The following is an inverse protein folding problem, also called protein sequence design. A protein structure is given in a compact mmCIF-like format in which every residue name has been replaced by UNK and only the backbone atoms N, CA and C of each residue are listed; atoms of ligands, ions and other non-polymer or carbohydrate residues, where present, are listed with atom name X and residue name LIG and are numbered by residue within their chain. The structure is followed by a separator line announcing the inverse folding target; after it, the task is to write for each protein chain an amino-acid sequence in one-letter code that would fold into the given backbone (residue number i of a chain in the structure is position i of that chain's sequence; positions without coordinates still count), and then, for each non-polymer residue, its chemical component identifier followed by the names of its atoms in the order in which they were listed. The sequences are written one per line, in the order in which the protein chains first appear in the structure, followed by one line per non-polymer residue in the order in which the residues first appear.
data_IF_299116264273
#
_entry.id   IF_299116264273
#
_cell.length_a   1.000
_cell.length_b   1.000
_cell.length_c   1.000
_cell.angle_alpha   90.00
_cell.angle_beta   90.00
_cell.angle_gamma   90.00
#
_symmetry.space_group_name_H-M   'P 1'
#
loop_
_entity.id
_entity.type
_entity.pdbx_description
1 polymer ?
#
# COMPACT_ATOMS: atom_id res chain seq x y z
N UNK A 1 -7.67 6.68 43.69
CA UNK A 1 -8.07 6.59 42.68
C UNK A 1 -8.55 7.11 41.13
N UNK A 2 -7.18 8.10 40.77
CA UNK A 2 -7.52 8.27 39.66
C UNK A 2 -6.82 7.56 38.42
N UNK A 3 -7.74 7.63 37.11
CA UNK A 3 -7.06 6.46 36.08
C UNK A 3 -6.49 7.10 35.44
N UNK A 4 -5.43 6.03 34.82
CA UNK A 4 -4.38 6.35 34.14
C UNK A 4 -4.48 7.43 32.82
N UNK A 5 -5.21 7.72 32.22
CA UNK A 5 -5.84 8.45 31.02
C UNK A 5 -5.88 10.02 30.89
N UNK A 6 -4.99 10.64 32.51
CA UNK A 6 -4.58 11.99 32.70
C UNK A 6 -3.25 12.52 32.40
N UNK A 7 -2.42 11.30 31.82
CA UNK A 7 -0.75 11.38 31.35
C UNK A 7 -1.16 11.68 29.67
N UNK A 8 -1.24 12.99 28.87
CA UNK A 8 -0.02 13.83 28.16
C UNK A 8 -1.21 14.88 28.16
N UNK A 9 -1.05 15.93 29.29
CA UNK A 9 -1.36 17.40 28.58
C UNK A 9 -0.43 17.74 27.37
N UNK A 10 -0.58 17.50 25.91
CA UNK A 10 0.39 17.98 25.23
C UNK A 10 0.82 19.44 25.44
N UNK A 11 2.06 19.38 25.84
CA UNK A 11 2.86 20.82 26.07
C UNK A 11 2.13 21.81 24.12
N UNK A 12 1.74 22.47 24.97
CA UNK A 12 1.87 23.39 23.45
C UNK A 12 2.83 23.57 22.48
N UNK A 13 3.23 22.66 21.75
CA UNK A 13 4.10 23.03 20.48
C UNK A 13 4.12 24.70 20.05
N UNK A 14 4.91 24.60 19.50
CA UNK A 14 5.46 26.52 19.46
C UNK A 14 4.61 26.48 17.91
N UNK A 15 3.98 25.47 17.38
CA UNK A 15 3.21 25.63 16.37
C UNK A 15 1.71 25.70 16.11
N UNK A 16 0.78 26.82 16.25
CA UNK A 16 -0.05 27.09 16.49
C UNK A 16 -1.23 26.70 15.12
N UNK A 17 -0.66 25.23 14.82
CA UNK A 17 -1.03 24.90 13.47
C UNK A 17 -2.29 24.10 12.65
N UNK A 18 -3.26 24.26 14.04
CA UNK A 18 -4.83 23.56 13.71
C UNK A 18 -5.75 23.19 15.09
N UNK A 19 -7.25 23.53 14.56
CA UNK A 19 -8.03 23.38 15.39
C UNK A 19 -8.48 21.89 15.76
N UNK A 20 -7.78 20.98 15.28
CA UNK A 20 -7.30 19.55 15.77
C UNK A 20 -6.55 18.80 16.52
N UNK A 21 -7.45 18.52 18.06
CA UNK A 21 -6.38 18.73 19.35
C UNK A 21 -5.83 16.66 18.92
N UNK A 22 -6.68 16.27 18.82
CA UNK A 22 -6.51 14.66 18.68
C UNK A 22 -6.51 13.71 17.45
N UNK A 23 -5.90 12.93 17.23
CA UNK A 23 -6.03 11.97 15.81
C UNK A 23 -5.66 10.56 16.16
N UNK A 24 -7.28 10.10 15.44
CA UNK A 24 -7.38 8.40 15.33
C UNK A 24 -6.28 7.96 13.95
N UNK A 25 -5.49 7.24 14.03
CA UNK A 25 -4.57 6.80 13.49
C UNK A 25 -4.70 5.20 12.63
N UNK A 26 -5.06 4.62 11.65
CA UNK A 26 -5.52 3.39 11.30
C UNK A 26 -3.96 3.08 10.42
N UNK A 27 -3.88 1.89 10.85
CA UNK A 27 -2.87 0.75 9.81
C UNK A 27 -4.06 -0.09 9.34
N UNK A 28 -3.96 -0.36 8.00
CA UNK A 28 -4.75 -1.50 7.45
C UNK A 28 -4.52 -2.42 6.78
N UNK A 29 -4.56 -3.40 6.81
CA UNK A 29 -3.89 -4.64 6.33
C UNK A 29 -5.44 -5.00 5.53
N UNK A 30 -4.84 -5.00 4.32
CA UNK A 30 -5.79 -6.09 3.24
C UNK A 30 -5.33 -7.08 2.78
N UNK A 31 -6.48 -8.03 2.92
CA UNK A 31 -5.87 -9.42 2.28
C UNK A 31 -6.34 -9.68 0.74
N UNK A 32 -5.58 -10.78 0.56
CA UNK A 32 -5.85 -11.45 -1.04
C UNK A 32 -6.99 -12.53 -0.79
N UNK A 33 -7.83 -12.71 -1.55
CA UNK A 33 -8.96 -13.75 -1.64
C UNK A 33 -9.44 -13.59 -2.70
N UNK A 34 -10.49 -14.64 -2.66
CA UNK A 34 -11.06 -14.83 -4.30
C UNK A 34 -12.42 -13.74 -4.50
N UNK A 35 -12.36 -13.42 -5.61
CA UNK A 35 -13.21 -12.51 -6.43
C UNK A 35 -13.66 -11.51 -5.91
N UNK A 36 -13.46 -10.52 -4.56
CA UNK A 36 -14.01 -9.94 -3.83
C UNK A 36 -13.02 -8.62 -3.50
N UNK A 37 -12.24 -8.48 -5.01
CA UNK A 37 -11.85 -6.67 -5.40
C UNK A 37 -12.36 -5.76 -5.02
N UNK A 38 -13.76 -6.01 -5.67
CA UNK A 38 -14.83 -5.38 -5.78
C UNK A 38 -15.32 -4.86 -4.06
N UNK A 39 -15.76 -6.01 -3.44
CA UNK A 39 -15.83 -5.79 -1.87
C UNK A 39 -14.30 -4.24 -0.95
N UNK A 40 -13.72 -5.05 -1.39
CA UNK A 40 -11.97 -4.61 -1.07
C UNK A 40 -12.48 -2.88 -1.47
N UNK A 41 -12.57 -2.90 -2.95
CA UNK A 41 -12.40 -1.79 -3.57
C UNK A 41 -13.71 -0.63 -2.81
N UNK A 42 -15.05 -1.08 -2.24
CA UNK A 42 -16.22 0.04 -1.66
C UNK A 42 -14.90 0.02 0.18
N UNK A 43 -14.42 -1.12 0.72
CA UNK A 43 -14.19 -0.47 1.99
C UNK A 43 -13.13 0.20 1.45
N UNK A 44 -11.71 0.16 0.39
CA UNK A 44 -11.03 1.63 0.59
C UNK A 44 -11.40 3.24 0.00
N UNK A 45 -13.09 2.91 -0.36
CA UNK A 45 -13.66 4.12 -1.02
C UNK A 45 -14.15 4.53 0.82
N UNK A 46 -14.66 4.15 1.53
CA UNK A 46 -15.50 4.12 2.97
C UNK A 46 -14.15 4.87 3.35
N UNK A 47 -13.11 4.10 3.77
CA UNK A 47 -11.67 4.55 4.40
C UNK A 47 -11.18 6.05 3.91
N UNK A 48 -10.84 6.31 2.35
CA UNK A 48 -11.04 7.64 1.65
C UNK A 48 -12.09 8.31 2.56
N UNK A 49 -13.12 8.34 2.22
CA UNK A 49 -14.15 9.46 2.51
C UNK A 49 -13.84 9.54 4.21
N UNK A 50 -13.77 8.63 5.28
CA UNK A 50 -13.13 8.88 6.47
C UNK A 50 -12.43 9.88 6.73
N UNK A 51 -11.28 10.06 6.14
CA UNK A 51 -9.77 10.48 5.83
C UNK A 51 -10.93 12.04 5.77
N UNK A 52 -10.98 12.11 4.31
CA UNK A 52 -11.60 13.24 3.79
C UNK A 52 -12.70 14.03 4.66
N UNK A 53 -13.83 13.43 5.15
CA UNK A 53 -14.58 13.88 6.02
C UNK A 53 -13.95 14.54 7.20
N UNK A 54 -12.98 14.09 7.61
CA UNK A 54 -12.16 14.74 8.87
C UNK A 54 -11.25 15.91 8.47
N UNK A 55 -10.84 15.88 7.57
CA UNK A 55 -9.46 16.69 7.03
C UNK A 55 -10.10 18.03 7.09
N UNK A 56 -8.98 19.03 7.17
CA UNK A 56 -8.70 20.29 7.86
C UNK A 56 -7.86 21.11 6.98
N UNK A 57 -8.15 22.32 6.50
CA UNK A 57 -7.11 23.24 5.61
C UNK A 57 -6.94 24.01 6.17
N UNK A 58 -5.91 25.36 5.99
CA UNK A 58 -6.19 25.94 6.04
C UNK A 58 -7.10 27.12 5.05
N UNK A 59 -7.63 28.22 5.47
CA UNK A 59 -8.58 29.87 5.08
C UNK A 59 -7.83 30.24 4.04
N UNK A 60 -8.05 30.17 3.06
CA UNK A 60 -7.20 31.12 1.87
C UNK A 60 -7.45 32.58 2.47
N UNK A 61 -5.96 32.88 1.63
CA UNK A 61 -5.81 34.60 2.86
C UNK A 61 -5.60 34.64 4.04
N UNK A 62 -5.45 33.44 5.55
CA UNK A 62 -4.52 32.94 6.37
C UNK A 62 -3.26 33.04 6.55
N UNK A 63 -3.50 31.85 5.64
CA UNK A 63 -1.90 31.07 5.09
C UNK A 63 -0.21 31.53 5.73
N UNK A 64 0.15 32.70 5.34
CA UNK A 64 1.09 33.26 6.15
C UNK A 64 0.33 34.73 7.08
N UNK A 65 -0.54 34.31 8.00
CA UNK A 65 -0.88 35.36 9.14
C UNK A 65 -0.60 34.27 10.48
N UNK A 66 -0.60 34.99 11.20
CA UNK A 66 -0.14 34.82 13.12
C UNK A 66 -1.62 33.68 13.43
N UNK A 67 -2.39 34.72 13.04
CA UNK A 67 -4.18 33.70 13.07
C UNK A 67 -4.44 33.12 12.23
N UNK A 68 -3.95 32.60 11.80
CA UNK A 68 -4.23 30.82 10.81
C UNK A 68 -5.73 30.21 10.79
N UNK A 69 -6.60 30.61 10.24
CA UNK A 69 -7.52 29.87 10.51
C UNK A 69 -7.93 28.44 9.79
N UNK A 70 -8.76 27.65 10.39
CA UNK A 70 -8.88 26.41 9.60
C UNK A 70 -10.62 25.99 9.30
N UNK A 71 -10.40 25.60 8.19
CA UNK A 71 -12.00 25.53 7.64
C UNK A 71 -11.89 23.45 7.56
N UNK A 72 -12.99 23.04 7.44
CA UNK A 72 -13.14 21.56 6.88
C UNK A 72 -13.00 21.42 5.49
N UNK A 73 -11.83 20.56 4.80
CA UNK A 73 -11.96 20.37 3.18
C UNK A 73 -12.42 20.21 2.66
N UNK A 74 -13.81 19.40 3.47
CA UNK A 74 -14.89 19.33 2.13
C UNK A 74 -16.36 20.14 2.89
N UNK A 75 -16.78 20.98 2.43
CA UNK A 75 -17.90 21.73 2.54
C UNK A 75 -19.17 21.16 2.73
N UNK A 76 -20.17 21.75 3.23
CA UNK A 76 -21.14 21.32 2.94
C UNK A 76 -22.36 21.81 1.61
N UNK A 77 -23.01 20.97 1.01
CA UNK A 77 -23.63 19.91 1.71
C UNK A 77 -23.08 18.23 1.92
N UNK A 78 -22.84 17.96 2.88
CA UNK A 78 -22.04 16.85 3.02
C UNK A 78 -22.99 15.14 2.80
N UNK A 79 -22.66 14.65 1.51
CA UNK A 79 -23.74 13.93 1.22
C UNK A 79 -23.42 12.11 1.83
N UNK A 80 -24.63 11.59 2.06
CA UNK A 80 -24.03 9.98 2.47
C UNK A 80 -23.20 9.86 3.89
N UNK A 81 -22.37 8.69 3.12
CA UNK A 81 -20.99 8.36 4.60
C UNK A 81 -20.53 9.40 5.17
N UNK A 82 -20.05 10.24 4.33
CA UNK A 82 -19.66 11.69 4.34
C UNK A 82 -19.79 12.83 5.78
N UNK A 83 -21.24 12.88 5.87
CA UNK A 83 -21.67 13.10 7.10
C UNK A 83 -21.93 12.54 8.37
N UNK A 84 -21.86 11.05 8.28
CA UNK A 84 -21.57 10.19 9.57
C UNK A 84 -20.33 10.69 9.86
N UNK A 85 -19.31 10.13 9.18
CA UNK A 85 -17.54 10.35 9.69
C UNK A 85 -17.44 11.54 10.09
N UNK A 86 -17.67 13.19 9.44
CA UNK A 86 -17.41 14.11 10.21
C UNK A 86 -18.46 14.34 11.47
N UNK A 87 -19.57 13.50 11.81
CA UNK A 87 -20.47 13.63 13.28
C UNK A 87 -19.58 12.80 13.90
N UNK A 88 -18.10 12.11 13.10
CA UNK A 88 -17.44 11.46 13.91
C UNK A 88 -16.43 11.79 14.99
N UNK A 89 -15.61 12.44 13.79
CA UNK A 89 -14.74 13.46 14.37
C UNK A 89 -14.51 14.70 15.07
N UNK A 90 -16.29 15.37 15.00
CA UNK A 90 -16.65 16.23 15.80
C UNK A 90 -16.96 15.56 17.34
N UNK A 91 -17.44 13.95 17.37
CA UNK A 91 -18.30 13.75 18.67
C UNK A 91 -16.66 13.29 19.45
N UNK A 92 -15.56 12.51 18.97
CA UNK A 92 -14.82 11.79 19.43
C UNK A 92 -14.01 13.37 19.90
N UNK A 93 -13.68 14.62 19.70
CA UNK A 93 -13.87 15.55 19.78
C UNK A 93 -14.26 16.28 21.40
N UNK A 94 -15.14 15.92 21.45
CA UNK A 94 -15.68 15.94 23.11
C UNK A 94 -14.96 14.70 24.20
N UNK A 95 -14.23 16.31 25.04
CA UNK A 95 -13.56 15.10 26.05
C UNK A 95 -14.09 14.45 26.90
N UNK A 96 -15.04 15.17 27.83
CA UNK A 96 -15.89 14.24 28.35
C UNK A 96 -16.78 13.11 28.39
N UNK A 97 -16.57 12.00 28.95
CA UNK A 97 -17.03 11.07 27.91
C UNK A 97 -18.72 10.84 28.11
N UNK A 98 -19.09 11.39 29.31
CA UNK A 98 -20.56 11.68 29.67
C UNK A 98 -21.32 12.82 29.00
N UNK A 99 -20.80 13.85 28.57
CA UNK A 99 -21.22 14.87 27.81
C UNK A 99 -21.17 14.23 26.31
N UNK A 100 -20.28 13.94 26.32
CA UNK A 100 -20.21 12.85 24.86
C UNK A 100 -21.17 12.08 24.81
N UNK A 101 -21.59 10.96 25.88
CA UNK A 101 -22.89 10.01 25.58
C UNK A 101 -24.27 10.68 25.40
N UNK A 102 -24.01 11.68 26.36
CA UNK A 102 -25.57 12.70 26.21
C UNK A 102 -25.62 13.61 25.17
N UNK A 103 -24.66 13.84 23.91
CA UNK A 103 -24.53 14.44 22.81
C UNK A 103 -25.24 13.33 21.84
N UNK A 104 -24.52 12.22 22.03
CA UNK A 104 -24.92 11.17 20.93
C UNK A 104 -26.42 10.86 21.17
N UNK A 105 -26.81 10.71 22.42
CA UNK A 105 -27.89 10.30 22.92
C UNK A 105 -29.60 11.60 22.16
N UNK A 106 -29.01 12.14 22.71
CA UNK A 106 -29.62 13.86 21.97
C UNK A 106 -29.53 14.00 20.50
N UNK A 107 -28.80 13.40 19.78
CA UNK A 107 -28.36 13.98 18.26
C UNK A 107 -28.09 15.66 17.95
N UNK A 108 -27.43 15.81 19.43
CA UNK A 108 -27.35 17.22 19.05
C UNK A 108 -26.04 17.97 18.63
N UNK A 109 -25.23 16.69 17.88
CA UNK A 109 -23.96 16.97 17.11
C UNK A 109 -24.32 17.70 15.72
N UNK A 110 -24.29 19.13 15.56
CA UNK A 110 -24.16 19.49 14.38
C UNK A 110 -23.01 19.63 13.63
N UNK A 111 -23.29 19.77 11.95
CA UNK A 111 -22.31 19.88 10.53
C UNK A 111 -21.46 20.84 11.11
N UNK A 112 -22.02 21.98 11.67
CA UNK A 112 -21.10 23.05 11.56
C UNK A 112 -20.29 23.45 13.15
N UNK A 113 -20.23 21.75 13.92
CA UNK A 113 -19.17 21.47 15.08
C UNK A 113 -17.73 21.96 14.75
N UNK A 114 -16.90 22.18 15.74
CA UNK A 114 -15.54 22.18 15.07
C UNK A 114 -15.12 20.69 15.01
N UNK A 115 -14.41 20.42 13.78
CA UNK A 115 -13.65 18.82 14.17
C UNK A 115 -12.13 18.75 14.71
N UNK A 116 -12.26 18.27 15.74
CA UNK A 116 -11.22 18.73 16.81
C UNK A 116 -10.77 17.17 17.06
N UNK A 117 -11.19 15.76 16.39
CA UNK A 117 -10.43 15.12 16.20
C UNK A 117 -10.73 14.69 15.12
N UNK A 118 -9.32 14.04 14.50
CA UNK A 118 -9.24 13.98 12.74
C UNK A 118 -9.00 12.39 12.90
N UNK A 119 -9.30 11.74 11.61
CA UNK A 119 -9.01 10.15 11.32
C UNK A 119 -8.01 10.01 10.17
N UNK A 120 -7.10 9.16 10.21
CA UNK A 120 -6.21 9.37 9.23
C UNK A 120 -5.74 7.61 8.95
N UNK A 121 -5.68 7.51 7.59
CA UNK A 121 -4.90 6.16 6.99
C UNK A 121 -3.72 6.34 6.81
N UNK A 122 -2.63 5.88 7.74
CA UNK A 122 -0.95 6.05 7.29
C UNK A 122 -0.50 5.02 7.45
N UNK A 123 -1.07 4.00 7.39
CA UNK A 123 0.02 2.32 7.19
C UNK A 123 -1.19 1.71 6.19
N UNK A 124 -0.20 1.26 4.95
CA UNK A 124 -1.58 0.45 4.45
C UNK A 124 -0.57 -0.68 3.92
N UNK A 125 -0.92 -1.87 4.10
CA UNK A 125 -0.25 -3.35 3.70
C UNK A 125 -0.92 -4.06 2.71
N UNK A 126 -1.00 -4.82 1.41
CA UNK A 126 -2.20 -5.41 0.94
C UNK A 126 -1.63 -6.55 0.35
N UNK A 127 -1.95 -7.61 0.05
CA UNK A 127 -1.66 -8.51 -1.21
C UNK A 127 -2.72 -9.14 -1.83
N UNK A 128 -2.15 -9.40 -3.15
CA UNK A 128 -3.40 -9.57 -4.39
C UNK A 128 -4.09 -8.71 -4.62
N UNK A 129 -5.50 -9.32 -4.29
CA UNK A 129 -6.83 -7.84 -4.58
C UNK A 129 -6.73 -6.79 -3.60
N UNK A 130 -6.34 -7.10 -1.97
CA UNK A 130 -5.79 -6.06 -1.36
C UNK A 130 -4.61 -5.18 -1.39
N UNK A 131 -3.56 -5.48 -2.08
CA UNK A 131 -2.74 -4.66 -2.61
C UNK A 131 -3.18 -3.83 -4.20
N UNK A 132 -3.74 -4.36 -4.94
CA UNK A 132 -4.62 -3.45 -5.96
C UNK A 132 -5.25 -2.64 -5.35
N UNK A 133 -6.11 -2.38 -4.35
CA UNK A 133 -7.00 -1.64 -4.04
C UNK A 133 -6.07 -1.00 -2.42
N UNK A 134 -5.37 -1.38 -2.45
CA UNK A 134 -4.05 -0.39 -1.30
C UNK A 134 -3.58 0.60 -2.34
N UNK A 135 -2.62 0.25 -3.26
CA UNK A 135 -2.09 0.99 -4.22
C UNK A 135 -3.02 2.34 -4.46
N UNK A 136 -4.31 2.18 -4.95
CA UNK A 136 -5.20 2.87 -5.68
C UNK A 136 -5.58 4.06 -4.12
N UNK A 137 -5.97 3.60 -2.79
CA UNK A 137 -6.22 3.92 -2.07
C UNK A 137 -4.84 5.42 -1.06
N UNK A 138 -3.60 4.55 -0.84
CA UNK A 138 -2.63 5.36 -1.23
C UNK A 138 -2.21 6.37 -1.70
N UNK A 139 -2.79 6.11 -3.32
CA UNK A 139 -2.60 7.40 -4.65
C UNK A 139 -3.45 8.43 -3.59
N UNK A 140 -4.60 7.33 -3.60
CA UNK A 140 -6.11 8.84 -3.33
C UNK A 140 -5.45 9.32 -2.21
N UNK A 141 -4.63 8.96 -0.78
CA UNK A 141 -4.24 9.52 0.00
C UNK A 141 -3.47 10.69 -0.06
N UNK A 142 -2.26 10.43 -0.70
CA UNK A 142 -1.26 11.04 -0.96
C UNK A 142 -1.30 11.99 -1.28
N UNK A 143 -2.73 11.94 -2.52
CA UNK A 143 -2.37 13.12 -3.74
C UNK A 143 -3.52 13.79 -3.76
N UNK A 144 -4.67 13.41 -2.87
CA UNK A 144 -6.60 13.85 -2.31
C UNK A 144 -6.78 13.79 -3.54
N UNK A 145 -7.15 12.66 -4.48
CA UNK A 145 -7.39 12.11 -5.11
C UNK A 145 -8.88 10.83 -5.83
N UNK A 146 -10.20 10.67 -5.99
CA UNK A 146 -10.80 9.83 -6.01
C UNK A 146 -10.26 8.63 -6.39
N UNK A 147 -10.84 7.38 -6.21
CA UNK A 147 -11.05 6.22 -6.78
C UNK A 147 -11.67 5.86 -7.66
N UNK A 148 -12.03 6.33 -8.46
CA UNK A 148 -13.69 6.39 -9.52
C UNK A 148 -12.50 5.33 -10.42
N UNK A 149 -11.82 5.65 -11.04
CA UNK A 149 -11.40 4.79 -12.24
C UNK A 149 -10.97 3.63 -11.63
N UNK A 150 -10.67 3.07 -10.55
CA UNK A 150 -10.62 1.86 -10.27
C UNK A 150 -11.66 1.18 -9.68
N UNK A 151 -12.96 1.32 -9.48
CA UNK A 151 -14.29 1.21 -9.17
C UNK A 151 -14.71 1.01 -10.51
N UNK A 152 -15.03 1.90 -11.57
CA UNK A 152 -15.30 1.60 -12.80
C UNK A 152 -14.37 1.05 -13.72
N UNK A 153 -13.19 0.37 -13.33
CA UNK A 153 -12.55 -0.77 -13.80
C UNK A 153 -12.98 -2.36 -13.48
N UNK A 154 -13.36 -2.15 -12.05
CA UNK A 154 -13.85 -3.69 -11.31
C UNK A 154 -14.93 -3.65 -11.96
N UNK A 155 -15.98 -2.74 -11.95
CA UNK A 155 -17.73 -2.73 -12.47
C UNK A 155 -17.27 -3.11 -14.57
N UNK A 156 -16.37 -2.38 -14.90
CA UNK A 156 -16.74 -2.91 -16.60
C UNK A 156 -15.60 -3.72 -17.06
N UNK A 157 -14.53 -4.12 -16.04
CA UNK A 157 -13.87 -5.38 -16.25
C UNK A 157 -13.52 -6.68 -15.22
N UNK A 158 -14.34 -6.34 -14.40
CA UNK A 158 -14.15 -7.60 -13.16
C UNK A 158 -15.18 -9.03 -13.75
N UNK A 159 -15.28 -8.79 -14.84
CA UNK A 159 -16.02 -9.84 -15.86
C UNK A 159 -14.54 -10.80 -16.15
N UNK A 160 -13.96 -11.77 -15.35
CA UNK A 160 -13.09 -12.91 -16.07
C UNK A 160 -13.43 -13.29 -17.69
N UNK A 161 -14.33 -13.57 -17.75
CA UNK A 161 -15.38 -13.64 -19.53
C UNK A 161 -14.15 -12.54 -20.41
N UNK A 162 -13.56 -11.14 -20.17
CA UNK A 162 -13.16 -10.35 -20.63
C UNK A 162 -11.83 -10.19 -20.42
N UNK A 163 -11.19 -11.19 -19.32
CA UNK A 163 -9.47 -11.21 -18.96
C UNK A 163 -8.87 -12.35 -19.30
N UNK A 164 -10.35 -13.37 -19.84
CA UNK A 164 -9.86 -15.02 -20.70
C UNK A 164 -8.59 -14.32 -21.58
N UNK A 165 -7.62 -15.30 -21.75
CA UNK A 165 -6.37 -14.55 -22.76
C UNK A 165 -6.73 -14.74 -24.18
N UNK A 166 -7.48 -14.72 -25.05
CA UNK A 166 -8.15 -14.34 -26.19
C UNK A 166 -7.85 -13.31 -27.14
N UNK A 167 -8.62 -13.49 -28.21
CA UNK A 167 -8.53 -12.08 -29.21
C UNK A 167 -9.51 -11.41 -28.83
N UNK A 168 -10.32 -11.60 -27.81
CA UNK A 168 -11.38 -10.49 -27.30
C UNK A 168 -10.56 -10.00 -26.30
N UNK A 169 -9.87 -9.93 -25.46
CA UNK A 169 -8.93 -9.62 -24.40
C UNK A 169 -8.33 -8.13 -25.29
N UNK A 170 -7.87 -8.44 -26.18
CA UNK A 170 -7.35 -7.42 -27.55
C UNK A 170 -8.09 -6.36 -27.40
N UNK A 171 -9.39 -6.16 -27.19
CA UNK A 171 -10.02 -5.16 -27.56
C UNK A 171 -9.93 -3.85 -26.21
N UNK A 172 -9.98 -2.69 -26.84
CA UNK A 172 -9.85 -1.50 -26.50
C UNK A 172 -8.57 -1.27 -25.62
N UNK A 173 -7.49 -2.06 -26.10
CA UNK A 173 -5.96 -1.99 -25.51
C UNK A 173 -5.16 -1.74 -26.58
N UNK A 174 -3.99 -1.05 -26.52
CA UNK A 174 -3.16 -1.10 -27.35
C UNK A 174 -1.59 -0.94 -27.18
N UNK A 175 -1.11 -1.46 -28.20
CA UNK A 175 0.62 -1.46 -27.80
C UNK A 175 1.22 -2.69 -27.48
N UNK A 176 0.86 -3.89 -27.73
CA UNK A 176 1.02 -5.46 -27.62
C UNK A 176 0.08 -5.98 -28.11
N UNK A 177 0.63 -7.06 -29.06
CA UNK A 177 0.04 -8.47 -29.29
C UNK A 177 -0.40 -9.52 -28.48
N UNK A 178 -1.13 -10.49 -29.11
CA UNK A 178 -1.12 -11.67 -28.29
C UNK A 178 0.00 -12.97 -28.25
N UNK A 179 0.52 -13.00 -27.70
CA UNK A 179 1.00 -14.13 -27.38
C UNK A 179 0.66 -15.49 -27.81
N UNK A 180 1.41 -16.66 -28.64
CA UNK A 180 0.94 -17.65 -28.94
C UNK A 180 2.24 -18.67 -28.81
N UNK A 181 1.87 -19.82 -27.80
CA UNK A 181 0.95 -20.60 -27.12
C UNK A 181 0.74 -19.27 -25.98
N UNK A 182 -0.48 -19.48 -25.00
CA UNK A 182 -0.82 -19.18 -24.30
C UNK A 182 -0.09 -19.43 -22.98
N UNK A 183 0.56 -18.59 -22.02
CA UNK A 183 1.42 -18.71 -21.26
C UNK A 183 0.85 -18.94 -19.69
N UNK A 184 -0.96 -18.52 -19.99
CA UNK A 184 -1.75 -18.21 -18.66
C UNK A 184 -3.10 -18.19 -19.20
N UNK A 185 -4.02 -18.42 -18.10
CA UNK A 185 -5.33 -18.08 -18.41
C UNK A 185 -5.93 -16.80 -19.20
N UNK A 186 -5.47 -15.69 -18.45
CA UNK A 186 -6.17 -14.29 -18.37
C UNK A 186 -5.23 -13.64 -18.93
N UNK A 187 -5.41 -12.27 -19.52
CA UNK A 187 -4.43 -11.39 -20.02
C UNK A 187 -3.77 -10.59 -19.48
N UNK A 188 -2.34 -10.92 -18.45
CA UNK A 188 -1.99 -10.60 -17.99
C UNK A 188 -1.39 -9.33 -18.64
N UNK A 189 -0.72 -9.02 -19.94
CA UNK A 189 -0.91 -7.58 -20.16
C UNK A 189 -1.76 -6.56 -20.00
N UNK A 190 -3.45 -6.98 -20.83
CA UNK A 190 -4.16 -5.89 -20.07
C UNK A 190 -4.56 -5.94 -19.01
N UNK A 191 -4.22 -6.44 -18.01
CA UNK A 191 -4.69 -6.06 -16.89
C UNK A 191 -3.72 -5.18 -16.19
N UNK A 192 -2.70 -4.98 -16.03
CA UNK A 192 -1.34 -3.83 -16.63
C UNK A 192 -1.62 -2.75 -16.91
N UNK A 193 -2.12 -2.94 -18.39
CA UNK A 193 -2.58 -1.77 -19.36
C UNK A 193 -4.00 -1.00 -18.57
N UNK A 194 -4.81 -2.10 -17.81
CA UNK A 194 -6.05 -1.26 -17.64
C UNK A 194 -6.20 -0.88 -15.66
N UNK A 195 -5.04 -1.69 -15.02
CA UNK A 195 -4.84 -0.85 -14.07
C UNK A 195 -3.80 0.59 -14.06
N UNK A 196 -2.82 0.49 -15.14
CA UNK A 196 -2.43 1.66 -15.59
C UNK A 196 -3.44 2.70 -15.81
N UNK A 197 -4.13 2.51 -16.75
CA UNK A 197 -5.64 3.38 -17.54
C UNK A 197 -6.33 3.95 -16.34
N UNK A 198 -6.41 3.05 -14.85
CA UNK A 198 -7.64 3.51 -13.85
C UNK A 198 -6.22 4.38 -12.92
N UNK A 199 -5.28 4.35 -13.21
CA UNK A 199 -4.36 5.60 -12.27
C UNK A 199 -4.39 6.87 -12.89
N UNK A 200 -3.74 6.67 -14.10
CA UNK A 200 -4.23 7.53 -15.26
C UNK A 200 -5.04 8.98 -15.34
N UNK A 201 -6.35 7.48 -14.69
CA UNK A 201 -7.75 8.45 -14.54
C UNK A 201 -7.65 9.01 -12.81
N UNK A 202 -7.37 8.76 -12.46
CA UNK A 202 -6.99 9.75 -11.09
C UNK A 202 -6.04 10.92 -11.22
N UNK A 203 -4.96 11.16 -12.27
CA UNK A 203 -4.70 12.17 -12.42
C UNK A 203 -5.44 13.10 -13.71
N UNK A 204 -6.53 12.86 -13.89
CA UNK A 204 -7.44 13.35 -14.77
C UNK A 204 -7.64 15.24 -13.93
N UNK A 205 -7.43 16.23 -14.77
CA UNK A 205 -8.04 17.43 -14.78
C UNK A 205 -8.62 17.68 -13.09
N UNK A 206 -10.07 17.38 -13.34
CA UNK A 206 -11.10 17.20 -12.32
C UNK A 206 -11.20 17.12 -11.22
N UNK A 207 -10.07 16.06 -10.89
CA UNK A 207 -9.60 15.61 -9.95
C UNK A 207 -8.26 16.10 -9.59
N UNK A 208 -7.74 17.02 -9.86
CA UNK A 208 -6.10 18.09 -9.73
C UNK A 208 -6.52 18.95 -7.76
N UNK A 209 -5.19 18.21 -7.05
CA UNK A 209 -4.66 19.63 -6.60
C UNK A 209 -3.71 19.49 -7.36
N UNK A 210 -2.90 20.96 -7.02
CA UNK A 210 -2.00 20.77 -8.22
C UNK A 210 -0.81 19.79 -7.25
N UNK A 211 0.48 19.39 -8.38
CA UNK A 211 1.18 18.02 -8.02
C UNK A 211 2.23 18.34 -7.10
N UNK A 212 2.25 19.84 -6.96
CA UNK A 212 2.95 20.77 -5.98
C UNK A 212 2.96 20.89 -5.01
N UNK A 213 1.71 20.76 -4.32
CA UNK A 213 1.08 20.55 -2.79
C UNK A 213 0.90 19.75 -1.86
N UNK A 214 1.38 19.66 -0.65
CA UNK A 214 1.35 18.68 0.32
C UNK A 214 0.10 18.39 0.72
N UNK A 215 -0.12 16.78 0.66
CA UNK A 215 -1.61 16.22 1.06
C UNK A 215 -2.34 16.94 2.17
N UNK A 216 -3.56 17.25 1.94
CA UNK A 216 -4.22 17.80 3.20
C UNK A 216 -5.02 16.36 4.24
N UNK A 217 -4.74 15.02 3.72
CA UNK A 217 -5.09 14.13 3.93
C UNK A 217 -3.74 13.22 4.90
N UNK A 218 -2.98 13.39 4.49
CA UNK A 218 -1.81 12.56 5.46
C UNK A 218 -0.25 13.50 4.98
N UNK A 219 0.45 13.41 6.19
CA UNK A 219 1.83 13.94 6.58
C UNK A 219 2.86 13.01 6.43
N UNK A 220 2.41 11.84 6.25
CA UNK A 220 3.16 10.45 6.27
C UNK A 220 2.67 9.47 5.63
N UNK A 221 2.79 8.62 5.31
CA UNK A 221 2.31 7.49 4.82
C UNK A 221 2.93 6.20 3.61
N UNK A 222 2.97 4.98 4.63
CA UNK A 222 3.57 3.65 3.81
C UNK A 222 2.65 2.89 3.53
N UNK A 223 3.03 2.35 2.38
CA UNK A 223 2.38 1.45 1.41
C UNK A 223 3.10 0.32 1.27
N UNK A 224 2.80 -1.14 2.03
CA UNK A 224 3.63 -2.34 2.12
C UNK A 224 3.23 -3.05 0.62
N UNK A 225 2.97 -3.28 -0.55
CA UNK A 225 2.81 -4.69 -1.45
C UNK A 225 3.28 -5.76 -1.23
N UNK A 226 3.12 -6.89 -0.98
CA UNK A 226 3.55 -8.07 -1.19
C UNK A 226 4.26 -8.63 -2.44
N UNK A 227 4.81 -9.38 -2.72
CA UNK A 227 5.06 -10.40 -4.10
C UNK A 227 5.88 -11.45 -3.94
N UNK A 228 6.00 -12.15 -4.71
CA UNK A 228 6.97 -13.45 -4.70
C UNK A 228 7.99 -13.56 -5.82
N UNK A 229 9.19 -13.48 -5.12
CA UNK A 229 10.05 -13.37 -6.21
C UNK A 229 10.39 -14.68 -7.12
N UNK A 230 10.64 -15.20 -7.79
CA UNK A 230 10.58 -16.71 -8.16
C UNK A 230 11.95 -16.87 -8.10
N UNK A 231 12.75 -15.72 -8.45
CA UNK A 231 14.58 -16.00 -8.68
C UNK A 231 14.47 -16.30 -7.17
N UNK A 232 14.64 -15.15 -6.37
CA UNK A 232 14.61 -15.13 -4.87
C UNK A 232 15.92 -14.44 -5.09
N UNK A 233 16.49 -13.58 -3.90
CA UNK A 233 17.38 -13.54 -3.47
C UNK A 233 18.41 -13.78 -2.64
N UNK A 234 19.67 -13.85 -3.14
CA UNK A 234 20.59 -14.62 -1.54
C UNK A 234 21.04 -13.43 -0.39
N UNK A 235 20.68 -14.28 0.62
CA UNK A 235 20.84 -13.23 1.66
C UNK A 235 21.73 -14.15 2.94
N UNK A 236 23.03 -13.55 3.05
CA UNK A 236 24.06 -14.13 3.60
C UNK A 236 23.56 -14.38 5.41
N UNK A 237 24.07 -15.59 5.31
CA UNK A 237 23.63 -15.60 7.35
C UNK A 237 24.83 -16.36 7.63
N UNK A 238 25.44 -15.09 8.74
CA UNK A 238 26.36 -15.74 10.16
C UNK A 238 26.41 -16.09 11.01
N UNK A 239 26.81 -17.79 10.34
CA UNK A 239 26.99 -18.91 11.47
C UNK A 239 28.31 -18.77 12.27
N UNK A 240 28.49 -18.81 13.30
CA UNK A 240 29.81 -18.96 14.64
C UNK A 240 31.16 -18.98 14.01
N UNK A 241 31.46 -19.87 12.52
CA UNK A 241 32.58 -20.07 11.98
C UNK A 241 32.05 -19.60 10.13
N UNK A 242 31.32 -19.58 9.75
CA UNK A 242 31.37 -19.57 8.43
C UNK A 242 29.53 -18.51 8.19
N UNK A 243 29.76 -17.93 7.14
CA UNK A 243 28.80 -17.70 6.18
C UNK A 243 27.76 -18.50 5.82
N UNK A 244 26.38 -18.82 5.54
CA UNK A 244 26.29 -19.82 4.88
C UNK A 244 24.86 -18.96 3.95
N UNK A 245 24.48 -18.91 2.54
CA UNK A 245 23.45 -18.43 2.04
C UNK A 245 21.77 -18.86 2.19
N UNK A 246 21.09 -18.65 2.22
CA UNK A 246 19.96 -18.73 1.80
C UNK A 246 18.91 -17.65 0.89
N UNK A 247 18.28 -18.40 0.05
CA UNK A 247 17.64 -17.69 -1.14
C UNK A 247 16.14 -17.03 -0.67
N UNK A 248 15.70 -15.67 -0.08
CA UNK A 248 14.50 -15.24 0.37
C UNK A 248 13.80 -14.96 -0.89
N UNK A 249 12.58 -15.94 -1.45
CA UNK A 249 11.51 -15.50 -2.13
C UNK A 249 10.58 -14.72 -2.00
N UNK A 250 10.25 -14.10 -0.69
CA UNK A 250 9.47 -12.92 -0.17
C UNK A 250 9.99 -12.10 -0.38
N UNK A 251 9.42 -11.05 -1.12
CA UNK A 251 9.29 -9.93 -1.41
C UNK A 251 8.19 -8.29 -0.90
N UNK A 252 8.80 -7.39 -1.12
CA UNK A 252 7.72 -6.23 -0.78
C UNK A 252 7.93 -4.70 -1.47
N UNK A 253 7.12 -4.47 -2.32
CA UNK A 253 7.41 -3.35 -2.67
C UNK A 253 6.55 -1.83 -1.53
N UNK A 254 7.66 -1.13 -0.99
CA UNK A 254 7.62 -0.32 0.06
C UNK A 254 7.51 1.16 -0.59
N UNK A 255 6.60 1.77 -0.79
CA UNK A 255 6.04 2.99 -1.45
C UNK A 255 6.09 3.92 -0.10
N UNK A 256 6.29 5.16 -0.22
CA UNK A 256 6.78 6.13 0.86
C UNK A 256 5.78 7.71 0.50
N UNK A 257 4.66 8.56 1.22
CA UNK A 257 4.97 9.65 1.29
C UNK A 257 5.10 10.29 2.62
N UNK A 258 5.96 10.97 2.21
CA UNK A 258 6.60 12.16 3.44
C UNK A 258 6.54 13.54 3.38
N UNK A 259 6.37 14.20 4.15
CA UNK A 259 5.90 15.78 4.23
C UNK A 259 7.55 16.36 4.87
N UNK A 260 7.96 17.02 4.58
CA UNK A 260 9.41 17.83 5.31
C UNK A 260 9.35 18.32 6.51
N UNK A 261 7.77 18.55 6.82
CA UNK A 261 7.44 19.55 8.30
C UNK A 261 7.10 17.67 8.82
N UNK A 262 7.05 16.47 8.41
CA UNK A 262 6.47 15.25 9.36
C UNK A 262 7.82 14.47 9.59
N UNK A 263 8.98 14.33 8.80
CA UNK A 263 10.38 13.33 8.94
C UNK A 263 11.37 14.23 8.69
N UNK A 264 11.33 15.60 7.85
CA UNK A 264 12.35 16.76 7.70
C UNK A 264 13.00 16.02 6.26
N UNK A 265 12.11 15.41 5.58
CA UNK A 265 12.83 14.73 4.42
C UNK A 265 11.36 14.50 3.57
N UNK A 266 11.54 15.32 1.99
CA UNK A 266 10.44 15.47 1.52
C UNK A 266 10.77 13.91 0.45
N UNK A 267 9.79 12.77 0.75
CA UNK A 267 9.47 12.16 -0.44
C UNK A 267 7.99 11.64 -0.91
N UNK A 268 7.70 11.43 -2.07
CA UNK A 268 6.39 11.28 -2.86
C UNK A 268 6.40 10.40 -3.83
N UNK A 269 6.53 9.12 -3.24
CA UNK A 269 6.39 7.45 -4.83
C UNK A 269 5.21 7.70 -5.47
N UNK A 270 4.04 8.92 -4.99
CA UNK A 270 2.69 8.34 -5.46
C UNK A 270 2.30 9.48 -6.40
N UNK A 271 3.60 10.15 -7.43
CA UNK A 271 3.36 10.78 -7.98
C UNK A 271 2.88 10.47 -9.66
N UNK A 272 2.42 10.86 -10.93
CA UNK A 272 2.07 10.46 -11.98
C UNK A 272 3.17 9.79 -12.70
N UNK A 273 4.36 10.34 -12.68
CA UNK A 273 5.54 9.81 -12.92
C UNK A 273 6.15 8.02 -12.57
N UNK A 274 5.73 8.06 -11.55
CA UNK A 274 5.82 6.45 -10.74
C UNK A 274 4.57 5.33 -11.10
N UNK A 275 3.45 5.98 -11.71
CA UNK A 275 2.45 5.26 -12.19
C UNK A 275 2.33 4.23 -13.01
N UNK A 276 3.40 4.02 -13.39
CA UNK A 276 3.82 2.43 -14.57
C UNK A 276 4.72 1.69 -13.28
N UNK A 277 5.26 2.06 -11.85
CA UNK A 277 5.63 1.10 -11.11
C UNK A 277 5.11 0.73 -10.11
N UNK A 278 3.60 1.81 -10.03
CA UNK A 278 2.64 1.14 -9.36
C UNK A 278 1.91 0.41 -9.76
N UNK A 279 1.22 0.46 -10.83
CA UNK A 279 0.76 -0.63 -11.73
C UNK A 279 1.63 -2.10 -11.55
N UNK A 280 2.94 -2.29 -12.17
CA UNK A 280 3.66 -2.91 -11.99
C UNK A 280 3.60 -3.95 -10.23
N UNK A 281 3.55 -2.97 -9.53
CA UNK A 281 3.35 -3.85 -8.38
C UNK A 281 1.82 -3.98 -7.80
N UNK A 282 1.20 -3.41 -8.29
CA UNK A 282 -0.80 -3.55 -8.29
C UNK A 282 -0.63 -4.95 -9.27
N UNK A 283 0.07 -5.12 -10.44
CA UNK A 283 -0.22 -6.35 -11.19
C UNK A 283 1.21 -7.55 -10.57
N UNK A 284 1.89 -7.27 -9.74
CA UNK A 284 2.97 -8.48 -9.45
C UNK A 284 2.02 -9.13 -8.10
N UNK A 285 1.57 -8.43 -7.43
CA UNK A 285 0.91 -8.91 -6.19
C UNK A 285 -0.40 -9.48 -7.04
N UNK A 286 -0.91 -9.65 -7.95
CA UNK A 286 -1.93 -10.41 -7.99
C UNK A 286 -2.03 -11.60 -9.10
N UNK A 287 -0.84 -11.76 -9.33
CA UNK A 287 0.12 -12.67 -10.31
C UNK A 287 0.13 -14.46 -9.90
N UNK A 288 -1.53 -14.82 -9.72
CA UNK A 288 -2.07 -16.49 -9.20
C UNK A 288 -1.81 -16.77 -10.42
N UNK A 289 -1.08 -18.10 -9.94
CA UNK A 289 -0.53 -19.16 -10.98
C UNK A 289 -1.59 -19.91 -11.76
N UNK A 290 -1.33 -20.43 -13.15
CA UNK A 290 -2.51 -20.94 -13.86
C UNK A 290 -3.36 -19.56 -14.66
N UNK A 291 -3.73 -18.65 -13.78
CA UNK A 291 -4.51 -17.66 -13.89
C UNK A 291 -4.22 -16.18 -14.49
N UNK A 292 -2.70 -15.91 -13.83
CA UNK A 292 -2.19 -14.98 -14.32
C UNK A 292 -0.68 -15.61 -14.64
N UNK A 293 0.01 -14.97 -15.41
CA UNK A 293 1.83 -15.13 -15.26
C UNK A 293 2.24 -14.53 -14.70
N UNK A 294 3.40 -14.80 -14.21
CA UNK A 294 4.25 -14.15 -13.13
C UNK A 294 4.57 -12.39 -14.48
N UNK A 295 4.88 -11.74 -13.29
CA UNK A 295 5.20 -10.46 -14.34
C UNK A 295 6.41 -9.86 -13.94
N UNK A 296 7.30 -9.37 -15.37
CA UNK A 296 8.37 -8.74 -15.11
C UNK A 296 8.54 -7.62 -15.70
N UNK A 297 9.66 -6.50 -14.77
CA UNK A 297 9.22 -5.13 -15.27
C UNK A 297 9.50 -4.91 -16.58
N UNK A 298 10.00 -5.61 -17.46
CA UNK A 298 10.89 -5.61 -18.80
C UNK A 298 9.56 -5.61 -19.89
N UNK A 299 8.23 -6.21 -18.78
CA UNK A 299 7.11 -6.43 -19.77
C UNK A 299 6.10 -4.89 -20.11
N UNK A 300 6.49 -4.18 -19.09
CA UNK A 300 5.72 -3.15 -18.96
C UNK A 300 6.08 -2.32 -20.25
N UNK A 301 7.52 -2.40 -20.54
CA UNK A 301 8.41 -1.11 -21.67
C UNK A 301 7.35 -1.31 -22.88
N UNK A 302 6.58 -1.75 -23.44
CA UNK A 302 6.15 -1.71 -25.16
C UNK A 302 4.73 -0.87 -24.39
N UNK A 303 4.08 -1.49 -23.58
CA UNK A 303 2.79 -1.01 -23.28
C UNK A 303 2.42 0.56 -22.70
N UNK A 304 3.77 0.52 -21.61
CA UNK A 304 4.04 1.97 -20.78
C UNK A 304 4.73 2.91 -22.14
N UNK A 305 5.00 2.51 -23.27
CA UNK A 305 5.55 3.55 -24.50
C UNK A 305 4.24 3.67 -25.28
N UNK A 306 3.67 2.92 -25.81
CA UNK A 306 2.26 2.56 -26.28
C UNK A 306 0.92 3.52 -26.03
N UNK A 307 0.92 3.60 -24.18
CA UNK A 307 0.09 4.61 -23.73
C UNK A 307 0.29 5.50 -24.01
N UNK A 308 -0.74 6.29 -24.70
CA UNK A 308 -1.13 7.57 -25.35
C UNK A 308 -1.78 8.24 -24.10
N UNK A 309 -0.69 8.32 -22.90
CA UNK A 309 -1.11 9.42 -21.89
C UNK A 309 -0.34 10.81 -22.48
N UNK A 310 -0.66 11.95 -22.10
CA UNK A 310 0.08 13.24 -22.80
C UNK A 310 0.61 13.73 -21.42
N UNK A 311 2.10 13.87 -21.25
CA UNK A 311 2.79 13.32 -21.96
C UNK A 311 3.20 11.81 -21.83
N UNK A 312 3.47 10.89 -22.97
CA UNK A 312 3.62 9.19 -22.63
C UNK A 312 4.22 8.80 -21.51
N UNK A 313 4.04 8.06 -20.63
CA UNK A 313 4.82 7.46 -20.19
C UNK A 313 6.00 6.66 -20.40
N UNK A 314 6.76 7.35 -20.15
CA UNK A 314 8.48 6.53 -20.43
C UNK A 314 8.87 5.53 -19.73
N UNK A 315 9.23 4.50 -20.41
CA UNK A 315 9.73 3.19 -19.55
C UNK A 315 11.21 3.92 -18.87
N UNK A 316 10.54 3.95 -17.49
CA UNK A 316 11.67 4.49 -16.71
C UNK A 316 13.04 3.19 -16.20
N UNK A 317 12.53 2.02 -16.59
CA UNK A 317 13.29 0.83 -16.18
C UNK A 317 14.89 0.80 -16.09
N UNK A 318 15.31 1.10 -17.36
CA UNK A 318 16.52 0.61 -18.20
C UNK A 318 17.57 2.02 -17.63
N UNK A 319 16.99 3.33 -17.56
CA UNK A 319 17.62 4.47 -17.86
C UNK A 319 18.16 4.88 -16.57
N UNK A 320 16.93 5.04 -15.53
CA UNK A 320 17.23 6.12 -14.31
C UNK A 320 17.10 5.39 -13.54
N UNK A 321 17.99 5.86 -12.42
CA UNK A 321 17.91 5.53 -10.82
C UNK A 321 17.12 5.67 -9.90
N UNK A 322 15.91 6.43 -10.03
CA UNK A 322 15.24 6.77 -10.09
C UNK A 322 13.76 5.72 -9.02
N UNK A 323 14.14 4.67 -9.56
CA UNK A 323 12.94 3.64 -9.85
C UNK A 323 14.03 2.41 -8.53
N UNK A 324 15.40 2.65 -8.19
CA UNK A 324 16.45 2.11 -7.71
C UNK A 324 15.73 2.13 -5.79
N UNK A 325 14.99 3.03 -5.75
CA UNK A 325 14.53 3.16 -4.07
C UNK A 325 13.74 2.39 -3.91
N UNK A 326 12.96 1.55 -5.28
CA UNK A 326 11.50 0.91 -4.75
C UNK A 326 12.18 -1.07 -5.21
N UNK A 327 13.62 -1.14 -5.20
CA UNK A 327 13.71 -2.26 -5.13
C UNK A 327 15.18 -2.23 -4.31
N UNK A 328 15.87 -1.20 -3.34
CA UNK A 328 16.77 -1.24 -2.57
C UNK A 328 17.12 -2.20 -1.66
N UNK A 329 16.31 -3.25 -1.52
CA UNK A 329 16.98 -4.38 -0.81
C UNK A 329 17.54 -5.06 -1.95
N UNK A 330 17.11 -5.24 -3.46
CA UNK A 330 17.70 -6.16 -4.23
C UNK A 330 19.11 -5.72 -4.91
N UNK A 331 18.87 -3.72 -4.76
CA UNK A 331 20.37 -3.06 -5.18
C UNK A 331 21.39 -3.33 -4.35
N UNK A 332 21.03 -3.94 -2.70
CA UNK A 332 21.75 -4.40 -2.02
C UNK A 332 22.28 -5.52 -2.05
N UNK A 333 21.59 -6.26 -1.95
CA UNK A 333 22.00 -7.67 -1.97
C UNK A 333 22.11 -8.21 -3.06
N UNK A 334 21.82 -8.08 -4.27
CA UNK A 334 22.00 -8.73 -5.51
C UNK A 334 23.16 -8.25 -6.15
N UNK A 335 24.08 -7.79 -5.50
CA UNK A 335 25.97 -7.56 -5.40
C UNK A 335 26.45 -9.25 -5.28
N UNK A 336 25.74 -10.40 -4.33
CA UNK A 336 25.92 -11.19 -4.09
C UNK A 336 26.26 -12.42 -5.53
N UNK A 337 25.07 -12.30 -6.32
CA UNK A 337 24.44 -12.72 -7.40
C UNK A 337 25.49 -12.06 -8.47
N UNK A 338 25.72 -11.29 -8.74
CA UNK A 338 26.91 -10.78 -9.43
C UNK A 338 28.07 -11.24 -9.57
N UNK A 339 28.88 -11.07 -8.63
CA UNK A 339 29.74 -11.51 -7.93
C UNK A 339 30.45 -12.92 -7.87
N UNK A 340 29.26 -14.16 -7.80
CA UNK A 340 28.72 -15.25 -8.05
C UNK A 340 29.02 -15.55 -9.94
N UNK A 341 28.31 -15.07 -10.59
CA UNK A 341 28.10 -14.87 -12.25
C UNK A 341 29.72 -14.72 -12.66
N UNK A 342 30.03 -13.66 -12.25
CA UNK A 342 31.30 -13.42 -12.17
C UNK A 342 32.77 -14.24 -12.08
N UNK A 343 32.50 -15.00 -11.04
CA UNK A 343 33.54 -15.96 -10.89
C UNK A 343 33.28 -17.45 -11.46
N UNK A 344 32.03 -17.70 -11.01
CA UNK A 344 31.98 -19.20 -11.16
C UNK A 344 32.01 -19.99 -9.71
N UNK A 345 32.40 -19.31 -9.00
CA UNK A 345 32.79 -19.60 -7.23
C UNK A 345 32.02 -18.83 -6.15
N UNK A 346 32.49 -19.40 -4.76
CA UNK A 346 31.56 -18.74 -3.86
C UNK A 346 31.83 -17.17 -3.90
N UNK A 347 30.61 -16.07 -3.57
CA UNK A 347 30.61 -14.71 -3.80
C UNK A 347 31.68 -14.35 -2.30
N UNK A 348 32.52 -13.40 -3.20
CA UNK A 348 33.59 -13.30 -1.72
C UNK A 348 33.35 -11.82 -1.23
N UNK A 349 32.04 -11.11 -1.63
CA UNK A 349 31.90 -9.53 -1.98
C UNK A 349 32.27 -8.45 -2.48
N UNK A 350 33.17 -9.07 -3.45
CA UNK A 350 34.12 -7.82 -4.06
C UNK A 350 33.75 -7.84 -5.62
N UNK A 351 33.59 -6.31 -6.38
CA UNK A 351 32.63 -6.03 -7.01
C UNK A 351 33.17 -6.99 -8.61
N UNK A 352 32.44 -7.27 -9.67
CA UNK A 352 33.27 -7.58 -10.89
C UNK A 352 34.16 -6.39 -11.48
N UNK A 353 34.73 -6.49 -12.28
CA UNK A 353 35.21 -5.23 -13.50
C UNK A 353 36.71 -4.57 -13.01
N UNK A 354 37.07 -3.83 -13.78
CA UNK A 354 38.70 -3.10 -13.77
C UNK A 354 38.02 -1.89 -13.60
N UNK A 355 38.89 -1.26 -12.94
CA UNK A 355 38.68 0.56 -12.85
C UNK A 355 38.62 0.75 -11.09
N UNK A 356 38.11 2.23 -10.47
CA UNK A 356 38.35 2.32 -9.01
C UNK A 356 36.92 2.00 -8.77
N UNK A 357 36.86 1.96 -6.99
CA UNK A 357 35.32 1.46 -6.25
C UNK A 357 34.23 1.78 -7.09
N UNK A 358 34.31 3.47 -7.32
CA UNK A 358 33.13 4.26 -7.64
C UNK A 358 32.74 3.70 -9.19
N UNK A 359 33.34 3.38 -10.21
CA UNK A 359 33.34 2.94 -11.36
C UNK A 359 32.61 1.75 -11.51
N UNK A 360 33.19 0.63 -10.74
CA UNK A 360 33.00 -0.66 -11.02
C UNK A 360 31.49 -0.36 -10.06
N UNK A 361 31.33 0.18 -9.28
CA UNK A 361 29.84 0.41 -8.29
C UNK A 361 28.68 0.54 -9.56
N UNK A 362 29.55 1.74 -10.37
CA UNK A 362 28.63 2.24 -10.94
C UNK A 362 27.87 1.25 -12.30
N UNK A 363 28.48 0.87 -12.88
CA UNK A 363 28.85 -0.72 -13.63
C UNK A 363 27.61 -1.98 -13.09
N UNK A 364 27.92 -1.72 -12.00
CA UNK A 364 27.35 -3.04 -11.53
C UNK A 364 26.15 -2.96 -11.03
N UNK A 365 25.56 -1.70 -10.60
CA UNK A 365 24.10 -0.91 -10.65
C UNK A 365 23.11 -0.72 -11.84
N UNK A 366 23.90 -0.85 -12.91
CA UNK A 366 23.56 -1.21 -14.46
C UNK A 366 23.38 -2.38 -14.99
N UNK A 367 23.95 -3.26 -13.96
CA UNK A 367 23.79 -4.76 -14.53
C UNK A 367 22.34 -5.31 -13.09
N UNK A 368 22.76 -4.34 -11.93
CA UNK A 368 21.28 -5.51 -11.06
C UNK A 368 19.96 -4.76 -11.67
N UNK A 369 20.14 -3.49 -11.86
CA UNK A 369 18.77 -2.76 -12.87
C UNK A 369 18.05 -3.65 -13.82
N UNK A 370 19.19 -4.21 -15.05
CA UNK A 370 19.21 -4.86 -16.09
C UNK A 370 18.80 -6.36 -15.38
N UNK A 371 19.25 -6.90 -14.66
CA UNK A 371 18.80 -8.18 -13.80
C UNK A 371 17.57 -7.72 -13.28
N UNK A 372 17.32 -7.11 -12.59
CA UNK A 372 16.32 -6.72 -11.70
C UNK A 372 15.28 -6.56 -12.74
N UNK A 373 15.37 -5.81 -13.84
CA UNK A 373 14.01 -6.28 -14.90
C UNK A 373 13.57 -7.19 -15.49
N UNK A 374 14.32 -8.33 -15.54
CA UNK A 374 14.13 -10.10 -16.19
C UNK A 374 13.48 -10.77 -15.03
N UNK A 375 13.51 -10.43 -13.77
CA UNK A 375 13.21 -11.05 -12.98
C UNK A 375 11.74 -11.27 -12.73
N UNK A 376 11.47 -12.89 -12.51
CA UNK A 376 9.66 -12.63 -12.56
C UNK A 376 9.00 -12.79 -10.94
N UNK A 377 7.74 -12.06 -10.79
CA UNK A 377 6.90 -11.69 -9.77
C UNK A 377 5.64 -12.43 -9.84
N UNK A 378 5.33 -13.59 -8.61
CA UNK A 378 4.61 -14.08 -8.61
C UNK A 378 3.45 -12.62 -7.67
N UNK A 379 1.91 -13.82 -7.49
CA UNK A 379 1.31 -13.56 -6.22
C UNK A 379 1.99 -13.23 -4.97
N UNK A 380 1.50 -12.23 -4.47
CA UNK A 380 2.27 -12.20 -2.26
C UNK A 380 1.69 -13.42 -1.98
N UNK A 381 0.56 -13.50 -2.05
CA UNK A 381 -0.14 -14.61 -1.17
C UNK A 381 0.93 -16.09 -1.47
N UNK A 382 1.84 -16.35 -2.31
CA UNK A 382 2.32 -17.58 -2.26
C UNK A 382 3.30 -17.59 -1.42
N UNK A 383 3.34 -16.63 -0.21
CA UNK A 383 4.62 -16.54 0.42
C UNK A 383 4.65 -15.47 1.98
N UNK A 384 3.21 -15.02 1.54
CA UNK A 384 2.71 -13.71 2.51
C UNK A 384 1.27 -12.94 1.89
N UNK A 385 0.49 -13.93 2.56
CA UNK A 385 -1.00 -13.51 2.12
C UNK A 385 -1.73 -13.01 3.26
N UNK A 386 -1.11 -12.46 4.37
CA UNK A 386 -1.12 -11.87 5.24
C UNK A 386 -0.29 -10.58 5.81
N UNK A 387 -0.08 -9.60 5.36
CA UNK A 387 0.98 -8.84 5.38
C UNK A 387 0.77 -7.79 7.04
N UNK A 388 0.70 -8.35 7.81
CA UNK A 388 0.62 -7.71 9.29
C UNK A 388 1.91 -7.07 9.62
N UNK A 389 3.19 -7.70 9.64
CA UNK A 389 4.45 -7.48 10.27
C UNK A 389 4.85 -5.77 9.73
N UNK A 390 4.58 -5.57 8.50
CA UNK A 390 4.89 -4.70 8.06
C UNK A 390 3.83 -3.08 8.46
N UNK A 391 2.53 -3.21 8.74
CA UNK A 391 1.63 -2.75 9.51
C UNK A 391 1.69 -2.48 10.76
N UNK A 392 2.56 -4.20 11.71
CA UNK A 392 2.50 -4.08 13.12
C UNK A 392 4.07 -3.19 13.27
N UNK A 393 5.06 -3.68 12.87
CA UNK A 393 6.29 -2.57 12.65
C UNK A 393 6.26 -1.83 12.29
N UNK A 394 5.53 -1.41 11.49
CA UNK A 394 5.50 0.60 11.41
C UNK A 394 4.89 1.39 12.50
N UNK A 395 3.59 0.51 13.34
CA UNK A 395 2.73 1.11 14.40
C UNK A 395 3.65 1.82 15.39
N UNK A 396 5.25 0.45 15.47
CA UNK A 396 6.10 1.50 16.67
C UNK A 396 6.92 2.58 16.06
N UNK A 397 7.13 2.34 15.04
CA UNK A 397 8.36 3.95 14.56
C UNK A 397 7.67 5.32 14.43
N UNK A 398 6.47 5.05 13.92
CA UNK A 398 5.59 6.31 13.46
C UNK A 398 5.42 7.68 14.28
N UNK A 399 6.32 8.74 14.33
CA UNK A 399 5.98 9.74 14.96
C UNK A 399 4.72 10.27 15.10
N UNK A 400 4.55 10.85 16.30
CA UNK A 400 3.14 11.72 16.80
C UNK A 400 3.45 13.08 17.19
N UNK A 401 2.83 13.96 17.00
CA UNK A 401 2.70 15.67 17.06
C UNK A 401 1.87 15.79 17.97
N UNK A 402 0.87 15.21 17.89
CA UNK A 402 -0.73 15.13 18.63
C UNK A 402 -1.07 13.96 19.77
N UNK A 403 -1.52 14.23 20.45
CA UNK A 403 -2.19 12.66 21.24
C UNK A 403 -2.98 12.11 19.79
N UNK A 404 -2.52 10.88 19.81
CA UNK A 404 -3.03 9.52 19.02
C UNK A 404 -3.41 8.56 19.30
N UNK A 405 -5.11 8.21 18.82
CA UNK A 405 -5.40 6.91 19.20
C UNK A 405 -4.79 6.09 17.62
N UNK A 406 -3.97 4.59 17.80
CA UNK A 406 -3.85 3.70 16.86
C UNK A 406 -4.34 2.58 17.24
N UNK A 407 -5.18 2.37 15.83
CA UNK A 407 -6.60 1.43 15.47
C UNK A 407 -5.28 0.66 14.64
N UNK A 408 -5.06 -0.63 14.58
CA UNK A 408 -4.81 -1.69 13.27
C UNK A 408 -6.27 -2.16 13.08
N UNK A 409 -6.42 -2.25 12.05
CA UNK A 409 -7.61 -2.80 11.13
C UNK A 409 -7.22 -3.83 9.90
N UNK A 410 -8.36 -4.72 9.85
CA UNK A 410 -7.55 -5.89 8.34
C UNK A 410 -8.92 -5.88 7.81
N UNK A 411 -8.87 -5.92 6.80
CA UNK A 411 -10.14 -6.63 5.81
C UNK A 411 -9.88 -8.00 4.98
N UNK A 412 -10.45 -8.82 5.59
CA UNK A 412 -10.42 -10.06 4.86
C UNK A 412 -11.82 -10.38 4.42
N UNK A 413 -11.87 -10.74 3.18
CA UNK A 413 -13.39 -10.41 2.27
C UNK A 413 -13.98 -11.62 2.55
N UNK A 414 -13.30 -13.15 2.92
CA UNK A 414 -14.01 -14.61 2.92
C UNK A 414 -13.14 -14.68 4.62
N UNK A 415 -13.55 -14.52 5.46
CA UNK A 415 -13.31 -15.27 6.84
C UNK A 415 -13.38 -16.83 7.00
N UNK A 416 -12.43 -17.25 6.66
CA UNK A 416 -12.87 -18.66 7.24
C UNK A 416 -13.20 -18.97 8.62
N UNK A 417 -14.12 -19.84 9.01
CA UNK A 417 -14.60 -20.42 10.46
C UNK A 417 -14.08 -21.43 10.82
N UNK A 418 -12.56 -21.79 11.04
CA UNK A 418 -12.22 -23.07 11.23
C UNK A 418 -12.72 -24.05 12.48
N UNK A 419 -13.36 -23.07 13.35
CA UNK A 419 -14.01 -23.77 14.20
C UNK A 419 -15.19 -24.43 13.96
N UNK A 420 -16.14 -24.01 13.30
CA UNK A 420 -17.56 -23.98 12.66
C UNK A 420 -17.34 -25.57 11.16
N UNK A 421 -15.96 -25.66 10.87
CA UNK A 421 -15.73 -26.64 9.60
C UNK A 421 -15.82 -28.31 10.14
N UNK A 422 -17.09 -28.87 10.25
CA UNK A 422 -17.39 -30.47 10.29
C UNK A 422 -16.48 -31.29 8.98
N UNK A 423 -15.19 -31.68 9.05
CA UNK A 423 -14.50 -32.07 8.15
C UNK A 423 -15.74 -33.26 7.17
N UNK A 424 -16.23 -32.77 6.36
CA UNK A 424 -17.15 -34.00 5.41
C UNK A 424 -16.02 -33.82 3.76
N UNK A 425 -15.52 -35.27 3.93
CA UNK A 425 -14.39 -35.59 3.07
C UNK A 425 -15.35 -36.35 2.21
N UNK A 426 -15.75 -35.57 0.84
CA UNK A 426 -16.37 -36.30 -0.13
C UNK A 426 -15.77 -36.33 -1.10
N UNK A 427 -15.56 -37.23 -2.06
CA UNK A 427 -14.50 -37.57 -2.99
C UNK A 427 -14.79 -36.61 -4.03
N UNK A 428 -13.28 -36.57 -4.50
CA UNK A 428 -13.07 -35.02 -5.32
C UNK A 428 -13.03 -35.16 -6.23
N UNK A 429 -13.65 -34.04 -7.49
CA UNK A 429 -13.91 -33.99 -9.01
C UNK A 429 -12.73 -33.06 -9.72
N UNK A 430 -12.48 -33.28 -10.48
CA UNK A 430 -11.02 -33.14 -11.43
C UNK A 430 -11.03 -31.94 -11.26
N UNK A 431 -12.04 -31.09 -12.17
CA UNK A 431 -12.14 -30.12 -12.06
C UNK A 431 -12.42 -28.70 -10.79
N UNK A 432 -13.39 -29.44 -9.83
CA UNK A 432 -13.06 -28.85 -8.56
C UNK A 432 -11.96 -28.86 -7.92
N UNK A 433 -10.68 -29.95 -8.32
CA UNK A 433 -9.30 -30.01 -7.34
C UNK A 433 -8.36 -29.27 -8.08
N UNK A 434 -8.98 -28.68 -9.30
CA UNK A 434 -7.63 -27.86 -9.90
C UNK A 434 -7.74 -26.30 -9.29
N UNK A 435 -9.24 -26.17 -8.98
CA UNK A 435 -10.15 -24.84 -8.48
C UNK A 435 -9.36 -25.18 -7.18
N UNK A 436 -9.64 -25.83 -6.30
CA UNK A 436 -9.01 -25.87 -4.72
C UNK A 436 -8.07 -26.44 -4.69
N UNK A 437 -7.02 -26.93 -5.48
CA UNK A 437 -5.49 -26.78 -5.41
C UNK A 437 -4.88 -25.46 -5.95
N UNK A 438 -5.28 -24.32 -6.33
CA UNK A 438 -5.14 -23.52 -6.85
C UNK A 438 -5.20 -22.42 -5.69
N UNK A 439 -6.37 -22.72 -5.07
CA UNK A 439 -7.24 -21.52 -4.39
C UNK A 439 -7.07 -21.92 -2.74
N UNK A 440 -7.43 -22.94 -2.58
CA UNK A 440 -7.58 -23.91 -1.37
C UNK A 440 -6.38 -24.51 -0.60
N UNK A 441 -5.06 -24.29 -1.48
CA UNK A 441 -4.05 -25.03 -0.76
C UNK A 441 -3.29 -24.17 0.41
N UNK A 442 -3.57 -25.30 1.45
CA UNK A 442 -3.73 -24.42 3.04
C UNK A 442 -2.22 -23.82 3.07
N UNK A 443 -2.55 -22.53 3.07
CA UNK A 443 -1.47 -21.07 3.29
C UNK A 443 -2.23 -20.78 4.58
N UNK A 444 -1.86 -21.73 5.65
CA UNK A 444 -2.27 -20.97 7.19
C UNK A 444 -1.08 -20.46 7.25
N UNK A 445 -0.99 -18.99 7.06
CA UNK A 445 -0.12 -17.80 7.63
C UNK A 445 -1.11 -17.58 8.65
N UNK A 446 -0.21 -17.45 10.26
CA UNK A 446 -0.69 -17.13 11.00
C UNK A 446 -0.29 -15.72 11.86
N UNK A 447 -1.34 -15.27 11.92
CA UNK A 447 -0.68 -14.06 12.69
C UNK A 447 -0.93 -13.69 14.54
N UNK A 448 -0.93 -14.39 14.62
CA UNK A 448 -0.61 -14.69 16.27
C UNK A 448 0.28 -13.88 16.54
N UNK A 449 1.63 -14.27 16.14
CA UNK A 449 2.80 -13.58 16.46
C UNK A 449 2.84 -12.04 16.77
N UNK A 450 2.70 -11.67 14.95
CA UNK A 450 1.83 -9.82 14.83
C UNK A 450 1.22 -9.26 15.96
N UNK A 451 -0.10 -10.15 16.45
CA UNK A 451 -0.77 -9.73 17.12
C UNK A 451 -0.17 -9.47 19.07
N UNK A 452 0.15 -11.23 19.43
CA UNK A 452 1.17 -11.08 20.72
C UNK A 452 1.99 -9.93 20.61
N UNK A 453 2.77 -9.19 19.83
CA UNK A 453 3.68 -8.30 19.67
C UNK A 453 3.42 -6.85 20.33
N UNK A 454 1.94 -6.69 19.54
CA UNK A 454 1.17 -5.85 19.70
C UNK A 454 0.32 -5.80 20.83
N UNK A 455 0.20 -6.56 21.70
CA UNK A 455 -0.11 -6.59 23.09
C UNK A 455 0.77 -6.93 23.99
N UNK A 456 2.34 -7.16 23.79
CA UNK A 456 3.32 -7.29 24.46
C UNK A 456 3.38 -5.40 24.83
N UNK A 457 3.74 -5.15 23.21
CA UNK A 457 4.01 -3.69 23.76
C UNK A 457 2.57 -2.58 24.33
N UNK A 458 1.39 -2.71 24.23
CA UNK A 458 0.48 -2.29 24.85
C UNK A 458 0.53 -2.06 26.29
N UNK A 459 0.78 -3.62 26.67
CA UNK A 459 0.83 -3.88 27.78
C UNK A 459 2.75 -2.92 28.49
N UNK A 460 3.25 -2.65 28.01
CA UNK A 460 4.36 -2.18 28.09
C UNK A 460 4.62 -0.46 28.13
N UNK A 461 3.32 -0.49 27.47
CA UNK A 461 2.92 1.35 27.60
C UNK A 461 1.86 1.42 28.82
N UNK A 462 1.03 0.74 28.63
CA UNK A 462 0.50 1.01 29.90
C UNK A 462 1.21 1.01 31.36
N UNK A 463 2.12 0.26 31.20
CA UNK A 463 3.68 0.00 32.49
C UNK A 463 3.95 1.31 32.44
N UNK A 464 4.58 2.00 31.41
CA UNK A 464 5.32 3.09 31.27
C UNK A 464 4.79 4.78 31.76
N UNK A 465 3.06 4.52 31.21
CA UNK A 465 2.27 5.21 31.96
C UNK A 465 2.01 5.40 33.08
N UNK A 466 1.45 4.31 33.61
CA UNK A 466 1.56 4.13 35.38
C UNK A 466 2.49 4.88 36.39
N UNK A 467 4.14 4.96 35.69
CA UNK A 467 5.04 5.80 35.67
C UNK A 467 5.69 7.43 35.97
N UNK A 468 4.38 7.67 34.41
CA UNK A 468 4.61 9.00 34.37
C UNK A 468 4.00 9.65 35.00
#
# INVERSE_FOLDING_TARGET
MTTPEETASAAKTSDGETDVEREVRFAVVMYGGVSLAIYINGVAQELLDMVRATATVPTEGTINTEDKKWEPLIKDPLPGALGVYRKLGQYLGVADKQERADRFRQQSISNTDPIRTRLIVDIISGTSAGGINGVFLAKALARDQGMTGLKQLWLSEGDLGKLLNDKRSMKGVRGFDLKQPQESLLNSKRMYYKLLEALDRMDEPTNRRAETKDSPLVRELDLFITSTDLDGIPLPIGLFDKVVYERRHKNVFHFRYTTEAATGTYRDDFKKEYDPFLAFAARCTSSFPFAFAPMRLCDITDIAKAYNANPPYGDRSASTPEWDQFFADYMRNGLFDLDLAARQKLATGQLPGTGTIEEKLAAAKIDLRESFRKRSFGDGGYLDNKPFSYATSMLTRRHADRAVDRKLLYVEPSPEHPELTRQQVDPPDFAENVRAAVLDLPRQETIREDIDRVYERNALLQRVGILA
#
